data_IF_295482636185
#
_entry.id   IF_295482636185
#
_cell.length_a   1.000
_cell.length_b   1.000
_cell.length_c   1.000
_cell.angle_alpha   90.00
_cell.angle_beta   90.00
_cell.angle_gamma   90.00
#
_symmetry.space_group_name_H-M   'P 1'
#
loop_
_entity.id
_entity.type
_entity.pdbx_description
1 polymer ?
#
# COMPACT_ATOMS: atom_id res chain seq x y z
N UNK A 1 -2.56 0.08 32.82
CA UNK A 1 -1.87 0.57 32.05
C UNK A 1 -2.78 -0.59 30.84
N UNK A 2 -3.00 0.28 29.81
CA UNK A 2 -4.05 -0.80 29.01
C UNK A 2 -3.25 -0.83 28.06
N UNK A 3 -3.02 -2.39 27.73
CA UNK A 3 -2.10 -3.17 26.85
C UNK A 3 -3.01 -3.12 25.29
N UNK A 4 -2.43 -2.77 24.20
CA UNK A 4 -3.04 -3.12 22.91
C UNK A 4 -2.21 -3.98 21.77
N UNK A 5 -2.75 -5.02 21.54
CA UNK A 5 -2.22 -5.71 20.03
C UNK A 5 -1.51 -5.47 19.65
N UNK A 6 -0.43 -5.36 19.19
CA UNK A 6 0.41 -5.77 17.85
C UNK A 6 1.06 -6.45 17.24
N UNK A 7 0.82 -6.58 15.80
CA UNK A 7 1.50 -7.65 14.73
C UNK A 7 2.22 -7.06 13.89
N UNK A 8 3.61 -7.57 13.50
CA UNK A 8 4.30 -7.05 12.66
C UNK A 8 4.21 -7.80 11.28
N UNK A 9 3.14 -7.49 10.02
CA UNK A 9 3.64 -8.72 9.34
C UNK A 9 4.15 -8.50 7.69
N UNK A 10 4.95 -9.09 7.32
CA UNK A 10 5.43 -8.92 5.96
C UNK A 10 4.61 -9.24 4.67
N UNK A 11 4.17 -8.27 4.14
CA UNK A 11 3.31 -8.43 3.46
C UNK A 11 4.03 -8.65 2.03
N UNK A 12 2.82 -9.61 1.02
CA UNK A 12 3.86 -10.03 -0.03
C UNK A 12 4.70 -10.98 -0.19
N UNK A 13 4.82 -11.47 0.92
CA UNK A 13 5.79 -12.77 1.08
C UNK A 13 5.65 -13.96 1.80
N UNK A 14 5.64 -15.12 1.67
CA UNK A 14 5.77 -16.09 2.59
C UNK A 14 7.13 -16.61 2.79
N UNK A 15 7.93 -15.62 3.19
CA UNK A 15 9.29 -15.80 3.83
C UNK A 15 9.53 -14.31 4.88
N UNK A 16 10.21 -14.47 6.00
CA UNK A 16 10.45 -13.33 7.27
C UNK A 16 11.77 -12.80 6.63
N UNK A 17 11.21 -11.26 6.52
CA UNK A 17 12.25 -10.10 5.49
C UNK A 17 12.33 -9.89 4.18
N UNK A 18 11.66 -10.29 3.29
CA UNK A 18 11.34 -10.32 2.11
C UNK A 18 10.03 -9.49 1.64
N UNK A 19 9.21 -9.35 2.46
CA UNK A 19 8.12 -8.52 2.26
C UNK A 19 8.49 -7.12 2.79
N UNK A 20 6.98 -6.49 2.32
CA UNK A 20 6.61 -5.08 2.89
C UNK A 20 6.11 -4.99 4.21
N UNK A 21 7.04 -4.97 5.67
CA UNK A 21 6.64 -4.97 6.86
C UNK A 21 4.91 -3.43 7.28
N UNK A 22 4.37 -4.19 7.69
CA UNK A 22 2.97 -3.23 8.32
C UNK A 22 3.08 -3.63 9.90
N UNK A 23 2.76 -2.71 10.69
CA UNK A 23 2.40 -2.88 11.88
C UNK A 23 0.63 -3.15 11.76
N UNK A 24 0.29 -3.92 12.66
CA UNK A 24 -1.36 -4.33 12.82
C UNK A 24 -1.94 -4.22 14.07
N UNK A 25 -2.47 -3.03 14.25
CA UNK A 25 -3.28 -2.79 15.82
C UNK A 25 -4.90 -2.58 15.41
N UNK A 26 -5.22 -4.28 15.78
CA UNK A 26 -6.63 -4.00 16.04
C UNK A 26 -7.28 -3.60 17.56
N UNK A 27 -8.33 -2.79 17.58
CA UNK A 27 -8.54 -1.83 18.39
C UNK A 27 -10.03 -2.45 19.08
N UNK A 28 -10.77 -2.26 20.08
CA UNK A 28 -11.88 -2.41 20.40
C UNK A 28 -12.98 -0.85 19.80
N UNK A 29 -12.09 -0.15 20.14
CA UNK A 29 -12.73 1.44 19.58
C UNK A 29 -11.84 2.25 19.17
N UNK A 30 -12.22 3.21 18.45
CA UNK A 30 -11.25 4.54 17.80
C UNK A 30 -10.39 5.07 19.03
N UNK A 31 -9.20 5.32 19.04
CA UNK A 31 -8.19 6.05 19.69
C UNK A 31 -8.24 7.63 19.07
N UNK A 32 -7.62 8.77 20.30
CA UNK A 32 -7.93 9.80 19.47
C UNK A 32 -6.73 9.74 18.60
N UNK A 33 -6.83 10.90 17.52
CA UNK A 33 -5.99 10.73 16.33
C UNK A 33 -4.32 11.03 16.69
N UNK A 34 -4.05 11.94 17.42
CA UNK A 34 -2.67 11.95 17.82
C UNK A 34 -2.07 11.09 18.81
N UNK A 35 -3.12 9.59 19.18
CA UNK A 35 -2.66 9.01 19.89
C UNK A 35 -2.02 7.62 18.51
N UNK A 36 -3.18 7.40 17.47
CA UNK A 36 -2.81 6.93 16.82
C UNK A 36 -1.49 6.95 15.87
N UNK A 37 -1.32 8.51 15.53
CA UNK A 37 0.06 9.23 15.13
C UNK A 37 0.96 8.90 15.30
N UNK A 38 1.10 8.82 16.96
CA UNK A 38 2.06 8.49 18.14
C UNK A 38 2.38 6.93 18.33
N UNK A 39 1.53 6.30 17.92
CA UNK A 39 1.69 5.23 18.03
C UNK A 39 2.76 4.59 16.75
N UNK A 40 2.05 5.18 15.65
CA UNK A 40 2.41 4.60 14.10
C UNK A 40 4.14 5.56 13.67
N UNK A 41 4.41 6.68 14.64
CA UNK A 41 6.03 7.13 14.65
C UNK A 41 6.31 6.03 16.04
N UNK A 42 6.26 5.86 16.53
CA UNK A 42 7.05 4.86 17.69
C UNK A 42 7.20 3.13 16.88
N UNK A 43 6.16 3.09 16.00
CA UNK A 43 6.41 1.54 15.68
C UNK A 43 7.71 1.82 14.43
N UNK A 44 8.02 2.98 13.62
CA UNK A 44 8.49 3.26 12.53
C UNK A 44 8.65 2.29 11.39
N UNK A 45 7.60 1.74 11.09
CA UNK A 45 7.15 1.13 9.51
C UNK A 45 6.96 1.89 8.93
N UNK A 46 6.89 1.85 6.92
CA UNK A 46 6.20 2.22 6.39
C UNK A 46 4.82 2.94 6.54
N UNK A 47 3.97 1.86 7.35
CA UNK A 47 2.52 2.16 7.47
C UNK A 47 1.81 1.37 8.58
N UNK A 48 1.23 1.36 9.56
CA UNK A 48 0.62 1.10 10.56
C UNK A 48 -0.78 1.40 10.47
N UNK A 49 -1.54 -0.31 10.29
CA UNK A 49 -3.04 0.12 10.21
C UNK A 49 -3.37 -0.42 11.36
N UNK A 50 -4.39 0.38 12.23
CA UNK A 50 -5.60 0.50 12.60
C UNK A 50 -6.88 -0.02 12.03
N UNK A 51 -7.42 -1.06 13.13
CA UNK A 51 -8.69 -1.68 12.58
C UNK A 51 -9.94 -1.82 13.94
N UNK A 52 -11.32 -1.54 13.40
CA UNK A 52 -12.07 -1.14 14.63
C UNK A 52 -13.04 -2.19 13.87
N UNK A 53 -13.67 -2.78 14.85
CA UNK A 53 -15.08 -3.74 14.50
C UNK A 53 -16.16 -3.03 13.82
N UNK A 54 -16.75 -3.06 12.80
CA UNK A 54 -17.82 -2.30 12.44
C UNK A 54 -19.03 -3.08 13.38
N UNK A 55 -20.85 -2.44 13.53
CA UNK A 55 -21.83 -2.65 14.45
C UNK A 55 -22.11 -3.96 13.58
N UNK A 56 -22.92 -5.00 14.02
CA UNK A 56 -23.61 -5.95 13.49
C UNK A 56 -24.39 -5.84 11.92
N UNK A 57 -24.51 -6.00 11.46
CA UNK A 57 -25.38 -5.85 9.85
C UNK A 57 -24.65 -4.37 8.95
N UNK A 58 -23.43 -3.97 9.00
CA UNK A 58 -23.07 -2.97 8.52
C UNK A 58 -22.48 -3.60 7.18
N UNK A 59 -22.40 -2.85 6.31
CA UNK A 59 -22.05 -3.31 4.87
C UNK A 59 -20.73 -3.90 4.98
N UNK A 60 -19.64 -3.36 5.45
CA UNK A 60 -18.12 -3.49 5.99
C UNK A 60 -18.61 -4.43 7.71
N UNK A 61 -16.95 -5.10 7.77
CA UNK A 61 -16.63 -5.30 8.78
C UNK A 61 -15.83 -5.14 9.78
N UNK A 62 -14.79 -4.17 9.25
CA UNK A 62 -13.95 -3.56 9.81
C UNK A 62 -14.09 -1.87 9.23
N UNK A 63 -14.05 -0.79 9.99
CA UNK A 63 -13.10 0.17 9.94
C UNK A 63 -11.87 0.10 9.84
N UNK A 64 -11.30 0.56 8.74
CA UNK A 64 -9.50 0.41 8.43
C UNK A 64 -9.09 1.93 8.66
N UNK A 65 -8.25 2.52 9.46
CA UNK A 65 -7.59 3.67 9.19
C UNK A 65 -5.77 3.37 8.82
N UNK A 66 -4.96 3.58 7.96
CA UNK A 66 -3.46 3.55 7.93
C UNK A 66 -2.53 4.79 8.31
N UNK A 67 -1.89 4.96 8.94
CA UNK A 67 -0.70 6.20 9.57
C UNK A 67 0.55 5.79 9.09
N UNK A 68 1.16 6.41 7.93
CA UNK A 68 2.70 6.39 8.46
C UNK A 68 3.11 7.25 9.33
N UNK A 69 4.62 7.16 9.74
CA UNK A 69 4.97 7.88 10.83
C UNK A 69 4.86 9.36 11.12
N UNK A 70 4.20 9.82 9.29
CA UNK A 70 4.45 11.34 9.34
C UNK A 70 3.18 12.00 9.45
N UNK A 71 1.83 10.90 9.38
CA UNK A 71 0.32 11.35 8.21
C UNK A 71 -0.15 10.35 8.34
N UNK A 72 -1.92 10.57 8.39
CA UNK A 72 -2.57 9.59 7.66
C UNK A 72 -2.55 9.15 6.21
N UNK A 73 -2.64 8.18 5.79
CA UNK A 73 -3.12 8.26 4.24
C UNK A 73 -4.30 7.50 3.98
N UNK A 74 -4.65 7.42 2.66
CA UNK A 74 -6.25 7.78 2.28
C UNK A 74 -6.36 6.23 1.96
N UNK A 75 -5.18 5.40 1.53
CA UNK A 75 -5.46 4.17 0.96
C UNK A 75 -3.82 3.41 1.00
N UNK A 76 -3.73 2.10 2.24
CA UNK A 76 -2.56 1.38 1.58
C UNK A 76 -2.91 -0.06 1.46
N UNK A 77 -2.38 -0.87 0.71
CA UNK A 77 -2.56 -2.19 0.52
C UNK A 77 -1.85 -3.65 1.16
N UNK A 78 -0.34 -2.91 1.05
CA UNK A 78 -0.14 -4.33 2.01
C UNK A 78 -0.46 -4.01 3.29
N UNK A 79 -0.39 -2.90 3.79
CA UNK A 79 -1.03 -2.96 5.55
C UNK A 79 -2.56 -3.38 5.64
N UNK A 80 -3.08 -3.40 4.55
CA UNK A 80 -5.07 -4.28 4.10
C UNK A 80 -4.72 -5.53 3.90
N UNK A 81 -3.44 -5.86 3.25
CA UNK A 81 -3.24 -7.59 3.21
C UNK A 81 -3.01 -8.34 4.04
N UNK A 82 -1.76 -7.30 5.32
CA UNK A 82 -1.07 -7.60 6.37
C UNK A 82 -2.19 -7.95 7.41
N UNK A 83 -3.52 -6.89 7.15
CA UNK A 83 -4.37 -6.61 8.82
C UNK A 83 -5.71 -7.84 8.10
N UNK A 84 -5.90 -8.19 6.67
CA UNK A 84 -6.25 -9.69 6.58
C UNK A 84 -5.88 -10.42 6.96
N UNK A 85 -4.69 -10.72 6.55
CA UNK A 85 -4.16 -12.01 7.27
C UNK A 85 -3.82 -12.04 8.97
N UNK A 86 -3.80 -11.00 9.81
CA UNK A 86 -3.90 -10.96 11.21
C UNK A 86 -5.15 -11.55 11.31
N UNK A 87 -6.24 -11.22 10.89
CA UNK A 87 -7.54 -11.30 11.20
C UNK A 87 -8.20 -12.71 11.02
N UNK A 88 -7.73 -13.26 9.79
CA UNK A 88 -7.54 -15.15 9.29
C UNK A 88 -6.93 -15.91 10.09
N UNK A 89 -5.25 -15.08 10.58
CA UNK A 89 -4.73 -16.34 11.50
C UNK A 89 -4.43 -16.40 12.51
N UNK A 90 -4.79 -15.10 13.20
CA UNK A 90 -4.07 -14.57 14.76
C UNK A 90 -5.59 -14.30 15.48
N UNK A 91 -6.98 -14.07 14.58
CA UNK A 91 -7.94 -13.37 15.48
C UNK A 91 -9.41 -14.44 15.13
N UNK A 92 -9.42 -16.05 14.33
CA UNK A 92 -9.94 -16.77 14.00
C UNK A 92 -10.70 -16.03 13.13
N UNK A 93 -10.89 -15.16 12.17
CA UNK A 93 -12.38 -14.35 11.42
C UNK A 93 -12.75 -15.88 10.84
N UNK A 94 -14.09 -15.79 10.86
CA UNK A 94 -14.91 -17.10 10.49
C UNK A 94 -15.37 -17.55 9.22
N UNK A 95 -15.06 -16.37 8.18
CA UNK A 95 -15.66 -16.02 7.05
C UNK A 95 -13.73 -15.67 5.69
N UNK A 96 -14.85 -16.24 4.63
CA UNK A 96 -13.16 -16.43 3.74
C UNK A 96 -13.29 -15.02 2.90
N UNK A 97 -14.05 -13.89 3.13
CA UNK A 97 -13.77 -12.69 2.79
C UNK A 97 -13.91 -11.66 3.96
N UNK A 98 -13.35 -10.81 3.94
CA UNK A 98 -13.09 -9.50 5.00
C UNK A 98 -13.39 -8.01 4.32
N UNK A 99 -14.47 -7.77 4.39
CA UNK A 99 -14.87 -5.94 4.07
C UNK A 99 -14.58 -5.06 5.31
N UNK A 100 -13.48 -4.09 4.59
CA UNK A 100 -13.28 -2.80 5.18
C UNK A 100 -14.19 -1.94 4.61
N UNK A 101 -14.13 -0.55 5.54
CA UNK A 101 -14.55 0.47 5.25
C UNK A 101 -13.17 1.28 5.34
N UNK A 102 -12.78 2.11 4.62
CA UNK A 102 -12.24 3.25 4.50
C UNK A 102 -12.09 4.81 4.16
N UNK A 103 -11.61 5.47 4.24
CA UNK A 103 -11.41 7.06 3.87
C UNK A 103 -11.32 6.94 1.94
N UNK A 104 -10.94 6.12 1.43
CA UNK A 104 -10.81 5.43 -0.06
C UNK A 104 -12.29 4.62 -0.64
N UNK A 105 -13.09 4.78 0.49
CA UNK A 105 -13.97 3.83 0.30
C UNK A 105 -14.19 2.08 0.42
N UNK A 106 -15.30 0.99 0.06
CA UNK A 106 -15.24 -0.16 0.61
C UNK A 106 -13.45 -0.67 0.15
N UNK A 107 -13.63 -1.63 0.50
CA UNK A 107 -11.95 -2.45 -0.01
C UNK A 107 -12.57 -4.10 0.76
N UNK A 108 -12.84 -5.00 -0.37
CA UNK A 108 -12.07 -6.28 0.31
C UNK A 108 -11.46 -7.32 0.01
N UNK A 109 -10.47 -8.40 1.22
CA UNK A 109 -10.00 -9.38 0.77
C UNK A 109 -10.25 -10.44 1.58
N UNK A 110 -10.08 -11.34 0.01
CA UNK A 110 -10.87 -12.90 0.09
C UNK A 110 -9.84 -14.18 0.62
N UNK A 111 -10.02 -14.95 1.22
CA UNK A 111 -8.81 -16.10 1.16
C UNK A 111 -9.03 -16.68 -0.46
N UNK A 112 -7.94 -17.27 -0.77
CA UNK A 112 -7.89 -18.26 -1.99
C UNK A 112 -7.29 -19.45 -2.14
N UNK A 113 -6.77 -19.96 -2.66
CA UNK A 113 -6.43 -22.03 -2.37
C UNK A 113 -5.11 -21.20 -2.51
N UNK A 114 -4.09 -22.58 -1.47
CA UNK A 114 -2.84 -21.99 -1.36
C UNK A 114 -2.31 -20.97 -0.37
N UNK A 115 -3.35 -20.58 0.19
CA UNK A 115 -2.71 -19.15 1.47
C UNK A 115 -2.49 -18.05 0.69
N UNK A 116 -3.29 -18.12 -0.39
CA UNK A 116 -3.11 -16.69 -1.02
C UNK A 116 -4.14 -15.66 -0.35
N UNK A 117 -3.82 -14.43 -0.79
CA UNK A 117 -5.13 -13.51 -0.01
C UNK A 117 -5.22 -12.93 -1.18
N UNK A 118 -6.46 -12.37 -1.59
CA UNK A 118 -6.62 -11.32 -3.46
C UNK A 118 -7.67 -9.91 -2.73
N UNK A 119 -7.01 -9.24 -2.82
CA UNK A 119 -7.55 -7.70 -2.32
C UNK A 119 -8.42 -7.03 -3.16
N UNK A 120 -9.62 -6.70 -3.75
CA UNK A 120 -10.03 -5.82 -4.47
C UNK A 120 -9.57 -4.36 -4.28
N UNK A 121 -9.60 -3.91 -4.98
CA UNK A 121 -9.31 -2.40 -5.09
C UNK A 121 -9.83 -1.69 -6.22
N UNK A 122 -10.25 -0.69 -6.44
CA UNK A 122 -10.89 0.18 -6.83
C UNK A 122 -10.05 0.66 -7.96
N UNK A 123 -10.55 0.03 -9.24
CA UNK A 123 -10.12 0.86 -10.50
C UNK A 123 -9.74 2.18 -10.75
N UNK A 124 -8.67 3.09 -10.78
CA UNK A 124 -8.51 4.38 -10.79
C UNK A 124 -8.49 4.45 -12.79
N UNK A 125 -8.60 6.03 -12.94
CA UNK A 125 -8.66 6.12 -14.23
C UNK A 125 -7.33 6.89 -14.63
N UNK A 126 -6.47 6.46 -15.75
CA UNK A 126 -5.56 7.03 -15.68
C UNK A 126 -5.26 7.88 -17.36
N UNK A 127 -4.57 8.71 -17.77
CA UNK A 127 -4.47 9.39 -18.67
C UNK A 127 -2.81 9.65 -18.82
N UNK A 128 -2.73 9.52 -20.54
CA UNK A 128 -0.73 9.94 -20.86
C UNK A 128 -0.67 11.18 -20.90
N UNK A 129 0.47 11.73 -20.57
CA UNK A 129 0.93 12.89 -20.26
C UNK A 129 2.54 12.85 -20.57
N UNK A 130 2.64 14.23 -21.41
CA UNK A 130 4.54 13.84 -22.02
C UNK A 130 5.04 13.98 -20.33
N UNK A 131 6.40 13.10 -20.72
CA UNK A 131 7.42 12.97 -19.78
C UNK A 131 8.06 14.69 -19.13
N UNK A 132 7.53 14.39 -18.03
CA UNK A 132 8.11 16.32 -17.45
C UNK A 132 9.78 15.49 -17.52
N UNK A 133 10.49 17.02 -17.56
CA UNK A 133 11.85 17.27 -17.84
C UNK A 133 12.12 16.96 -16.17
N UNK A 134 11.78 17.00 -15.75
CA UNK A 134 12.44 16.86 -14.25
C UNK A 134 12.63 14.78 -14.10
N UNK A 135 11.48 14.15 -14.77
CA UNK A 135 11.46 12.75 -15.01
C UNK A 135 12.42 12.45 -15.46
N UNK A 136 12.63 13.13 -17.09
CA UNK A 136 13.55 12.56 -18.34
C UNK A 136 14.68 13.11 -17.72
N UNK A 137 15.18 14.29 -16.89
CA UNK A 137 16.42 14.24 -15.96
C UNK A 137 16.87 13.06 -14.73
N UNK A 138 15.99 12.78 -14.07
CA UNK A 138 16.15 11.58 -12.93
C UNK A 138 16.35 10.20 -13.70
N UNK A 139 15.56 10.11 -14.91
CA UNK A 139 15.67 8.86 -15.11
C UNK A 139 15.24 9.17 -17.00
N UNK A 140 16.92 8.74 -17.83
CA UNK A 140 16.91 9.34 -18.80
C UNK A 140 16.44 8.51 -20.02
N UNK A 141 16.07 7.39 -19.34
CA UNK A 141 15.66 6.22 -20.10
C UNK A 141 13.97 6.05 -20.17
N UNK A 142 12.92 6.56 -19.31
CA UNK A 142 12.16 6.87 -19.36
C UNK A 142 11.38 6.91 -20.54
N UNK A 143 10.12 6.18 -20.87
CA UNK A 143 9.34 6.38 -22.26
C UNK A 143 8.77 7.30 -22.26
N UNK A 144 8.32 7.79 -23.48
CA UNK A 144 6.93 8.61 -24.21
C UNK A 144 6.10 7.89 -24.44
N UNK A 145 4.28 7.84 -24.38
CA UNK A 145 4.18 8.65 -22.65
C UNK A 145 4.65 7.79 -21.66
N UNK A 146 4.56 8.76 -20.68
CA UNK A 146 3.80 8.38 -19.27
C UNK A 146 2.91 8.78 -18.60
N UNK A 147 1.93 8.14 -17.68
CA UNK A 147 0.79 8.18 -17.36
C UNK A 147 1.03 9.27 -16.00
N UNK A 148 -0.67 9.79 -15.44
CA UNK A 148 -0.68 10.26 -14.09
C UNK A 148 -2.32 9.84 -13.75
N UNK A 149 -2.47 9.81 -12.71
CA UNK A 149 -3.88 9.50 -12.24
C UNK A 149 -4.61 10.87 -11.86
N UNK A 150 -5.44 11.92 -12.40
CA UNK A 150 -5.86 13.17 -11.92
C UNK A 150 -6.07 13.03 -10.42
N UNK A 151 -6.41 12.24 -9.90
CA UNK A 151 -6.46 12.27 -8.16
C UNK A 151 -5.93 11.78 -7.55
N UNK A 152 -4.47 11.31 -7.80
CA UNK A 152 -3.35 10.56 -7.30
C UNK A 152 -2.40 11.29 -7.39
N UNK A 153 -0.78 11.52 -6.61
CA UNK A 153 0.27 12.51 -6.68
C UNK A 153 0.78 11.26 -7.38
N UNK A 154 0.96 9.71 -7.76
CA UNK A 154 1.58 8.97 -8.40
C UNK A 154 1.89 9.41 -10.26
N UNK A 155 3.79 9.35 -10.50
CA UNK A 155 3.42 9.22 -12.00
C UNK A 155 3.60 7.57 -12.47
N UNK A 156 3.41 6.71 -13.20
CA UNK A 156 3.47 5.39 -13.89
C UNK A 156 4.48 5.72 -15.51
N UNK A 157 5.34 4.72 -15.28
CA UNK A 157 5.96 5.07 -16.67
C UNK A 157 6.09 2.94 -16.63
N UNK A 158 5.94 2.69 -18.03
CA UNK A 158 5.67 1.36 -18.66
C UNK A 158 7.37 0.93 -19.57
N UNK A 159 8.15 0.31 -18.51
CA UNK A 159 9.30 0.25 -19.23
C UNK A 159 8.89 -1.16 -20.32
N UNK A 160 10.05 -1.10 -21.23
CA UNK A 160 10.20 -2.61 -22.32
C UNK A 160 10.38 -3.81 -21.74
N UNK A 161 10.80 -4.08 -20.28
CA UNK A 161 10.85 -5.22 -20.09
C UNK A 161 11.36 -5.43 -18.63
N UNK A 162 11.26 -6.74 -17.63
CA UNK A 162 11.05 -6.99 -15.80
C UNK A 162 12.81 -6.60 -15.53
N UNK A 163 13.95 -6.35 -16.90
CA UNK A 163 15.27 -6.05 -16.46
C UNK A 163 15.18 -4.54 -16.29
N UNK A 164 14.36 -4.05 -17.32
CA UNK A 164 14.95 -2.23 -17.20
C UNK A 164 14.34 -2.12 -15.95
N UNK A 165 12.84 -2.37 -15.45
CA UNK A 165 12.57 -2.30 -14.28
C UNK A 165 13.71 -2.52 -12.75
N UNK A 166 14.34 -3.69 -12.74
CA UNK A 166 14.93 -4.54 -12.00
C UNK A 166 16.45 -3.39 -11.83
N UNK A 167 16.90 -2.50 -12.95
CA UNK A 167 17.53 -1.91 -13.43
C UNK A 167 17.88 -0.58 -13.17
N UNK A 168 16.75 0.16 -13.27
CA UNK A 168 15.83 1.54 -12.92
C UNK A 168 16.92 2.36 -11.63
N UNK A 169 17.34 3.43 -11.61
CA UNK A 169 18.56 3.76 -10.83
C UNK A 169 17.78 5.43 -11.30
N UNK A 170 16.52 5.86 -10.52
CA UNK A 170 16.48 7.20 -10.93
C UNK A 170 17.27 7.92 -9.99
N UNK A 171 17.84 9.14 -10.22
CA UNK A 171 18.53 9.99 -9.17
C UNK A 171 17.72 10.53 -8.08
N UNK A 172 17.69 9.94 -7.01
CA UNK A 172 16.02 10.48 -5.57
C UNK A 172 16.62 11.87 -5.34
N UNK A 173 17.87 12.51 -5.34
CA UNK A 173 18.18 13.81 -5.31
C UNK A 173 17.12 15.04 -6.20
N UNK A 174 17.05 14.47 -7.49
CA UNK A 174 16.33 15.27 -8.85
C UNK A 174 14.77 14.76 -8.23
N UNK A 175 14.27 13.70 -7.94
CA UNK A 175 13.17 13.16 -8.41
C UNK A 175 12.07 13.55 -6.53
N UNK A 176 12.77 14.09 -5.63
CA UNK A 176 12.57 14.43 -4.61
C UNK A 176 12.22 16.36 -5.08
N UNK A 177 12.43 16.88 -6.29
CA UNK A 177 11.90 17.72 -6.42
C UNK A 177 10.19 17.96 -6.94
N UNK A 178 9.97 16.80 -7.30
CA UNK A 178 8.39 16.39 -7.42
C UNK A 178 7.56 16.37 -6.31
N UNK A 179 7.70 16.92 -4.96
CA UNK A 179 7.05 16.92 -4.01
C UNK A 179 6.71 15.64 -3.31
N UNK A 180 5.10 15.73 -3.15
CA UNK A 180 4.67 14.32 -3.15
C UNK A 180 4.20 13.43 -3.98
N UNK A 181 4.92 13.82 -4.92
CA UNK A 181 4.56 13.15 -6.27
C UNK A 181 5.63 11.82 -6.20
N UNK A 182 5.09 10.04 -6.56
CA UNK A 182 6.14 9.47 -6.36
C UNK A 182 6.06 8.95 -7.93
N UNK A 183 7.43 8.14 -8.34
CA UNK A 183 7.39 7.10 -9.55
C UNK A 183 7.15 5.88 -9.33
N UNK A 184 6.54 5.08 -10.49
CA UNK A 184 6.05 3.89 -10.93
C UNK A 184 6.59 3.80 -11.88
N UNK A 185 7.45 2.66 -12.20
CA UNK A 185 7.77 2.33 -13.25
C UNK A 185 7.48 0.54 -13.21
N UNK A 186 6.65 0.05 -14.19
CA UNK A 186 6.31 -1.19 -14.95
C UNK A 186 6.29 -1.46 -15.80
N UNK A 187 6.15 -3.09 -15.90
CA UNK A 187 7.08 -3.86 -16.90
C UNK A 187 6.59 -5.36 -16.98
N UNK A 188 5.52 -5.87 -18.62
CA UNK A 188 5.59 -7.57 -18.45
C UNK A 188 7.16 -7.72 -17.45
N UNK A 189 6.26 -9.15 -16.51
CA UNK A 189 6.58 -9.90 -16.09
C UNK A 189 7.59 -11.08 -16.82
N UNK A 190 8.55 -11.62 -16.28
CA UNK A 190 8.80 -13.14 -17.41
C UNK A 190 8.56 -14.16 -16.76
N UNK A 191 7.80 -14.09 -15.23
CA UNK A 191 7.14 -15.88 -14.93
C UNK A 191 5.71 -15.04 -13.67
N UNK A 192 5.39 -14.07 -14.03
CA UNK A 192 4.38 -13.18 -13.46
C UNK A 192 3.38 -12.56 -14.70
N UNK A 193 2.33 -11.77 -14.59
CA UNK A 193 1.76 -10.44 -15.32
C UNK A 193 2.64 -9.28 -15.24
N UNK A 194 3.18 -8.99 -14.55
CA UNK A 194 3.94 -7.83 -14.48
C UNK A 194 4.78 -7.67 -13.14
N UNK A 195 6.20 -6.92 -13.29
CA UNK A 195 6.80 -6.69 -12.08
C UNK A 195 6.98 -4.98 -12.44
N UNK A 196 7.08 -4.49 -10.95
CA UNK A 196 6.79 -2.96 -10.73
C UNK A 196 8.16 -2.44 -9.62
N UNK A 197 8.62 -1.29 -9.80
CA UNK A 197 9.16 -0.48 -8.42
C UNK A 197 8.44 0.44 -7.91
N UNK A 198 8.44 1.11 -6.86
CA UNK A 198 8.14 2.22 -7.05
C UNK A 198 9.20 2.94 -6.12
N UNK A 199 9.51 4.35 -6.29
CA UNK A 199 10.21 5.70 -5.80
C UNK A 199 9.44 6.40 -5.10
N UNK A 200 9.55 7.11 -4.21
CA UNK A 200 8.66 7.85 -3.22
C UNK A 200 10.38 8.26 -2.30
N UNK A 201 11.07 9.86 -3.09
CA UNK A 201 11.91 10.20 -2.14
C UNK A 201 11.50 11.50 -1.22
N UNK A 202 10.36 11.64 -1.29
CA UNK A 202 9.79 12.46 -0.29
C UNK A 202 9.65 11.91 1.33
#
# INVERSE_FOLDING_TARGET
MTSLPLYQVDAFTNRVFRGNPAAVMPLEQWLPENTLQALALENHLSETAFLVPEPAGSEADFHIRWFTPGAEVPLCGHATLASAWVLFNRLDWPREQIRFRSRSGPLSVSREPGDWLELDFPALEYQSIPTPDILSRALPELPEPIYEVPRDTNLLAILEDAAAVRNAAPDLTILKKLGNQGLIVTAPGDDCDFVSRYFAPG
#
